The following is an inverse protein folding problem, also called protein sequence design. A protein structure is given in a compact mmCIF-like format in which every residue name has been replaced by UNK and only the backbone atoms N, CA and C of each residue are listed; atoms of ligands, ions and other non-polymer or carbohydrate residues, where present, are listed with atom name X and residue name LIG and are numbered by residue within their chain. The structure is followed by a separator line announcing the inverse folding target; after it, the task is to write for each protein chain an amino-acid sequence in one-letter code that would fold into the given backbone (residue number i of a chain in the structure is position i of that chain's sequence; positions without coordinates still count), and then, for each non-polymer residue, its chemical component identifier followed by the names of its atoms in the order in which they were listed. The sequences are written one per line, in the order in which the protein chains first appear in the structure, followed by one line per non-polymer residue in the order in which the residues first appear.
data_IF_315739097490
#
_entry.id   IF_315739097490
#
_cell.length_a   1.000
_cell.length_b   1.000
_cell.length_c   1.000
_cell.angle_alpha   90.00
_cell.angle_beta   90.00
_cell.angle_gamma   90.00
#
_symmetry.space_group_name_H-M   'P 1'
#
loop_
_entity.id
_entity.type
_entity.pdbx_description
1 polymer ?
#
# COMPACT_ATOMS: atom_id res chain seq x y z
N UNK A 1 -30.30 10.20 8.03
CA UNK A 1 -30.30 9.12 8.07
C UNK A 1 -29.08 8.57 7.53
N UNK A 2 -28.58 7.52 7.95
CA UNK A 2 -27.34 6.77 7.61
C UNK A 2 -27.20 4.95 6.98
N UNK A 3 -26.42 4.80 6.43
CA UNK A 3 -26.16 3.27 6.04
C UNK A 3 -25.86 2.88 7.04
N UNK A 4 -26.09 0.95 6.90
CA UNK A 4 -25.82 0.66 8.11
C UNK A 4 -25.49 -0.51 7.01
N UNK A 5 -24.44 -2.00 7.67
CA UNK A 5 -24.03 -3.05 7.38
C UNK A 5 -25.38 -4.05 8.18
N UNK A 6 -25.89 -4.97 8.13
CA UNK A 6 -27.05 -5.56 9.19
C UNK A 6 -26.50 -6.91 9.12
N UNK A 7 -25.81 -7.49 10.02
CA UNK A 7 -26.09 -9.16 10.50
C UNK A 7 -26.67 -9.96 11.49
N UNK A 8 -27.61 -10.20 11.01
CA UNK A 8 -29.04 -10.72 11.60
C UNK A 8 -28.68 -12.23 11.98
N UNK A 9 -28.66 -13.06 13.53
CA UNK A 9 -28.75 -13.90 13.28
C UNK A 9 -29.67 -14.65 14.39
N UNK A 10 -29.37 -16.00 14.45
CA UNK A 10 -30.53 -16.59 16.19
C UNK A 10 -29.22 -16.97 17.38
N UNK A 11 -29.48 -16.97 18.34
CA UNK A 11 -28.70 -17.28 19.39
C UNK A 11 -29.51 -17.80 20.18
N UNK A 12 -29.76 -19.00 20.95
CA UNK A 12 -30.46 -19.37 21.89
C UNK A 12 -31.99 -19.53 22.03
N UNK A 13 -32.62 -19.42 20.71
CA UNK A 13 -34.08 -18.66 20.44
C UNK A 13 -34.31 -17.49 20.34
N UNK A 14 -33.22 -16.23 20.44
CA UNK A 14 -33.48 -15.14 20.21
C UNK A 14 -32.84 -14.41 18.84
N UNK A 15 -33.37 -13.78 18.42
CA UNK A 15 -32.90 -13.07 16.80
C UNK A 15 -32.12 -12.13 17.98
N UNK A 16 -30.94 -11.61 17.22
CA UNK A 16 -29.82 -11.32 17.42
C UNK A 16 -29.41 -10.01 16.13
N UNK A 17 -28.81 -8.95 16.45
CA UNK A 17 -28.14 -8.20 15.17
C UNK A 17 -27.38 -7.29 15.66
N UNK A 18 -26.17 -7.54 14.63
CA UNK A 18 -25.22 -6.59 14.56
C UNK A 18 -25.28 -5.00 13.33
N UNK A 19 -24.84 -4.09 14.14
CA UNK A 19 -25.04 -3.01 13.28
C UNK A 19 -23.62 -2.58 12.73
N UNK A 20 -23.45 -2.62 11.82
CA UNK A 20 -22.03 -1.18 11.57
C UNK A 20 -22.99 -0.27 10.87
N UNK A 21 -22.12 1.14 11.40
CA UNK A 21 -22.52 2.50 10.24
C UNK A 21 -21.62 2.17 9.01
N UNK A 22 -22.03 2.41 8.00
CA UNK A 22 -21.14 2.89 6.94
C UNK A 22 -20.76 4.24 6.90
N UNK A 23 -19.70 4.68 6.70
CA UNK A 23 -19.14 6.06 6.41
C UNK A 23 -19.76 6.62 4.84
N UNK A 24 -20.27 7.75 4.79
CA UNK A 24 -20.71 8.44 3.23
C UNK A 24 -20.07 9.04 2.82
N UNK A 25 -18.76 9.66 3.70
CA UNK A 25 -17.92 10.65 2.68
C UNK A 25 -16.48 10.01 2.81
N UNK A 26 -16.13 10.24 1.37
CA UNK A 26 -15.08 9.69 0.62
C UNK A 26 -14.03 10.57 0.80
N UNK A 27 -12.84 10.24 1.87
CA UNK A 27 -11.85 11.51 2.28
C UNK A 27 -11.04 11.63 0.82
N UNK A 28 -10.26 12.63 0.38
CA UNK A 28 -9.27 13.13 -0.37
C UNK A 28 -7.72 11.91 -0.01
N UNK A 29 -7.13 12.13 -1.02
CA UNK A 29 -5.57 11.12 -0.56
C UNK A 29 -4.96 12.11 0.39
N UNK A 30 -5.48 13.72 0.26
CA UNK A 30 -4.78 14.49 1.22
C UNK A 30 -5.11 14.39 2.48
N UNK A 31 -6.24 14.57 2.57
CA UNK A 31 -7.14 14.15 3.99
C UNK A 31 -6.51 12.76 4.09
N UNK A 32 -6.13 11.70 4.00
CA UNK A 32 -5.51 10.97 4.27
C UNK A 32 -3.91 10.81 4.64
N UNK A 33 -3.28 11.74 3.86
CA UNK A 33 -1.81 11.92 3.98
C UNK A 33 -1.36 10.71 3.21
N UNK A 34 -2.21 10.40 2.19
CA UNK A 34 -1.06 9.23 1.31
C UNK A 34 0.13 9.98 0.39
N UNK A 35 0.94 9.49 0.10
CA UNK A 35 1.92 9.68 -0.79
C UNK A 35 1.31 9.86 -2.16
N UNK A 36 2.05 10.63 -1.96
CA UNK A 36 2.14 11.86 -3.80
C UNK A 36 2.07 10.71 -4.63
N UNK A 37 2.80 10.29 -4.77
CA UNK A 37 2.80 8.63 -6.18
C UNK A 37 1.65 7.65 -6.12
N UNK A 38 0.66 8.03 -5.50
CA UNK A 38 -0.02 7.19 -4.68
C UNK A 38 -1.94 8.03 -6.25
N UNK A 39 -1.42 9.17 -6.20
CA UNK A 39 -2.31 9.91 -7.17
C UNK A 39 -1.47 9.98 -8.50
N UNK A 40 -0.06 9.72 -8.67
CA UNK A 40 0.34 8.94 -9.65
C UNK A 40 -0.38 8.22 -10.13
N UNK A 41 0.02 7.01 -9.26
CA UNK A 41 -0.46 5.79 -9.66
C UNK A 41 -2.11 5.84 -10.15
N UNK A 42 -3.22 6.62 -9.45
CA UNK A 42 -4.55 6.73 -10.05
C UNK A 42 -4.83 7.41 -11.51
N UNK A 43 -3.82 8.04 -11.63
CA UNK A 43 -3.87 8.40 -13.24
C UNK A 43 -2.98 7.60 -14.40
N UNK A 44 -2.71 6.47 -13.82
CA UNK A 44 -2.02 5.62 -14.90
C UNK A 44 -2.69 5.23 -16.04
N UNK A 45 -2.75 5.02 -17.11
CA UNK A 45 -3.11 4.38 -18.38
C UNK A 45 -3.71 3.00 -18.21
N UNK A 46 -3.03 2.45 -17.54
CA UNK A 46 -2.97 0.61 -17.81
C UNK A 46 -2.11 -0.31 -16.75
N UNK A 47 -2.45 -0.96 -16.84
CA UNK A 47 -1.88 -1.96 -15.50
C UNK A 47 -2.11 -2.36 -14.42
N UNK A 48 -1.62 -3.31 -13.53
CA UNK A 48 -2.54 -3.69 -12.09
C UNK A 48 -1.65 -2.87 -10.62
N UNK A 49 -2.56 -2.40 -10.00
CA UNK A 49 -2.51 -2.02 -9.05
C UNK A 49 -2.89 -3.02 -8.14
N UNK A 50 -2.39 -2.86 -6.93
CA UNK A 50 -2.72 -3.70 -5.31
C UNK A 50 -2.60 -2.96 -4.22
N UNK A 51 -3.60 -3.50 -3.76
CA UNK A 51 -3.64 -2.50 -1.80
C UNK A 51 -3.46 -3.46 -1.38
N UNK A 52 -2.64 -3.53 -0.49
CA UNK A 52 -2.12 -4.47 0.45
C UNK A 52 -2.52 -4.26 1.94
N UNK A 53 -2.55 -5.25 2.62
CA UNK A 53 -2.96 -5.41 4.26
C UNK A 53 -4.13 -6.60 4.37
N UNK A 54 -3.87 -5.90 6.06
CA UNK A 54 -5.02 -7.43 6.77
C UNK A 54 -6.45 -6.26 6.86
N UNK A 55 -7.62 -7.44 6.93
CA UNK A 55 -8.86 -6.53 7.75
C UNK A 55 -8.89 -5.24 8.56
N UNK A 56 -9.20 -4.55 8.52
CA UNK A 56 -9.44 -2.97 8.54
C UNK A 56 -8.12 -1.66 8.87
N UNK A 57 -7.03 -2.18 7.89
CA UNK A 57 -5.89 -1.43 7.40
C UNK A 57 -6.44 -0.46 6.87
N UNK A 58 -7.24 -0.10 6.58
CA UNK A 58 -7.99 1.02 5.66
C UNK A 58 -7.87 1.31 4.02
N UNK A 59 -7.53 -0.46 3.60
CA UNK A 59 -7.69 -0.74 2.20
C UNK A 59 -8.63 0.05 1.00
N UNK A 60 -9.70 -0.26 1.74
CA UNK A 60 -10.85 0.19 0.75
C UNK A 60 -11.13 1.79 0.45
N UNK A 61 -10.59 2.50 1.79
CA UNK A 61 -10.78 4.36 2.38
C UNK A 61 -9.77 4.25 1.33
N UNK A 62 -8.47 4.12 1.08
CA UNK A 62 -7.50 4.39 0.48
C UNK A 62 -7.66 4.32 -1.26
N UNK A 63 -8.11 2.80 -1.22
CA UNK A 63 -8.90 2.61 -2.80
C UNK A 63 -9.89 3.56 -2.97
N UNK A 64 -10.90 3.57 -2.34
CA UNK A 64 -11.71 4.58 -2.39
C UNK A 64 -11.63 5.95 -2.98
N UNK A 65 -10.35 6.66 -2.03
CA UNK A 65 -9.96 7.80 -1.91
C UNK A 65 -8.95 8.11 -3.30
N UNK A 66 -8.22 6.56 -4.10
CA UNK A 66 -7.90 6.92 -5.23
C UNK A 66 -8.55 6.81 -6.27
N UNK A 67 -9.56 6.33 -6.27
CA UNK A 67 -11.09 6.37 -7.18
C UNK A 67 -11.25 7.77 -7.26
N UNK A 68 -11.62 8.28 -6.19
CA UNK A 68 -12.22 9.51 -6.28
C UNK A 68 -11.45 10.88 -6.72
N UNK A 69 -10.21 10.41 -6.44
CA UNK A 69 -9.23 11.59 -6.82
C UNK A 69 -9.32 10.69 -8.80
N UNK A 70 -8.82 10.19 -9.19
CA UNK A 70 -9.30 9.60 -11.00
C UNK A 70 -10.35 10.22 -11.73
N UNK A 71 -11.59 10.33 -10.68
CA UNK A 71 -13.05 10.74 -11.09
C UNK A 71 -13.38 11.86 -11.03
N UNK A 72 -12.26 12.47 -10.01
CA UNK A 72 -12.44 14.23 -10.32
C UNK A 72 -11.39 14.78 -11.65
N UNK A 73 -10.26 14.11 -12.08
CA UNK A 73 -9.36 14.80 -12.79
C UNK A 73 -9.20 13.99 -13.83
N UNK A 74 -10.27 12.53 -14.26
CA UNK A 74 -10.15 12.03 -15.59
C UNK A 74 -11.44 11.81 -16.39
N UNK A 75 -11.81 11.90 -17.31
CA UNK A 75 -13.02 11.62 -18.37
C UNK A 75 -12.54 9.30 -18.30
N UNK A 76 -13.72 9.14 -18.28
CA UNK A 76 -14.15 7.63 -18.81
C UNK A 76 -14.79 6.84 -18.01
N UNK A 77 -14.83 5.77 -17.78
CA UNK A 77 -16.06 4.56 -17.17
C UNK A 77 -15.05 4.09 -16.32
N UNK A 78 -15.32 4.13 -15.12
CA UNK A 78 -14.59 3.23 -13.92
C UNK A 78 -16.16 1.93 -13.20
N UNK A 79 -15.66 0.93 -13.32
CA UNK A 79 -16.61 -0.38 -12.99
C UNK A 79 -15.43 -0.57 -11.54
N UNK A 80 -16.54 -0.73 -10.78
CA UNK A 80 -16.67 -1.75 -9.40
C UNK A 80 -17.13 -3.20 -9.28
N UNK A 81 -15.98 -4.00 -8.52
CA UNK A 81 -16.57 -5.29 -8.45
C UNK A 81 -16.52 -5.70 -7.14
N UNK A 82 -17.61 -4.93 -6.27
CA UNK A 82 -16.89 -5.38 -4.44
C UNK A 82 -17.68 -6.11 -3.40
N UNK A 83 -17.66 -6.93 -2.63
CA UNK A 83 -18.55 -7.62 -1.57
C UNK A 83 -18.13 -7.42 -0.42
N UNK A 84 -19.28 -6.63 0.39
CA UNK A 84 -20.14 -5.57 -0.33
C UNK A 84 -19.42 -4.20 -0.84
N UNK A 85 -20.61 -3.14 -1.40
CA UNK A 85 -19.97 -1.95 -1.75
C UNK A 85 -19.58 -1.29 -0.21
N UNK A 86 -18.40 -0.52 -0.29
CA UNK A 86 -18.54 0.05 1.18
C UNK A 86 -18.40 1.85 1.41
N UNK A 87 -18.26 2.07 0.22
CA UNK A 87 -18.58 3.69 -0.55
C UNK A 87 -19.19 3.89 -1.54
N UNK A 88 -20.05 4.98 -2.06
CA UNK A 88 -20.79 5.33 -2.84
C UNK A 88 -19.80 6.31 -3.98
N UNK A 89 -19.43 5.94 -4.83
CA UNK A 89 -19.17 7.05 -6.04
C UNK A 89 -20.10 7.77 -6.91
N UNK A 90 -19.97 9.22 -6.45
CA UNK A 90 -21.30 9.91 -7.38
C UNK A 90 -19.64 9.90 -8.86
N UNK A 91 -21.14 10.34 -9.90
CA UNK A 91 -20.29 10.28 -11.34
C UNK A 91 -19.89 11.90 -11.20
N UNK A 92 -18.31 11.91 -11.74
CA UNK A 92 -18.01 13.76 -12.07
C UNK A 92 -17.52 13.49 -13.16
N UNK A 93 -16.23 13.41 -13.41
CA UNK A 93 -15.21 13.30 -14.74
C UNK A 93 -15.90 11.75 -15.39
N UNK A 94 -15.29 10.90 -14.71
CA UNK A 94 -16.06 9.90 -14.83
C UNK A 94 -17.70 9.13 -14.48
N UNK A 95 -17.96 8.27 -15.02
CA UNK A 95 -19.20 7.14 -15.18
C UNK A 95 -18.58 6.60 -14.33
N UNK A 96 -18.95 6.29 -13.28
CA UNK A 96 -18.76 4.96 -12.18
C UNK A 96 -20.30 4.00 -12.15
N UNK A 97 -19.69 2.50 -12.27
CA UNK A 97 -20.74 1.88 -12.45
C UNK A 97 -20.54 0.61 -11.10
N UNK A 98 -20.60 0.92 -10.26
CA UNK A 98 -20.28 -0.15 -8.81
C UNK A 98 -21.27 -1.57 -8.59
N UNK A 99 -20.54 -2.88 -8.67
CA UNK A 99 -21.55 -3.78 -8.18
C UNK A 99 -21.29 -4.54 -7.57
N UNK A 100 -22.04 -4.90 -6.87
CA UNK A 100 -21.95 -5.75 -5.52
C UNK A 100 -22.52 -7.35 -5.73
N UNK A 101 -21.55 -8.15 -5.31
CA UNK A 101 -21.81 -9.16 -5.48
C UNK A 101 -22.86 -9.96 -4.41
N UNK A 102 -23.68 -11.06 -4.59
CA UNK A 102 -24.95 -11.32 -4.17
C UNK A 102 -26.39 -10.42 -4.10
N UNK A 103 -25.83 -8.72 -4.96
CA UNK A 103 -27.22 -8.13 -5.11
C UNK A 103 -27.24 -7.81 -6.38
N UNK A 104 -26.16 -7.24 -6.95
CA UNK A 104 -25.87 -7.11 -8.57
C UNK A 104 -25.23 -8.05 -9.55
N UNK A 105 -24.96 -8.56 -8.76
CA UNK A 105 -24.27 -10.11 -9.70
C UNK A 105 -24.72 -11.02 -8.87
N UNK A 106 -24.17 -12.38 -9.23
CA UNK A 106 -24.25 -13.67 -8.59
C UNK A 106 -23.03 -14.16 -8.05
N UNK A 107 -21.61 -13.83 -8.62
CA UNK A 107 -20.39 -13.64 -8.36
C UNK A 107 -19.47 -12.55 -8.60
N UNK A 108 -18.15 -12.60 -8.32
CA UNK A 108 -17.19 -11.89 -8.82
C UNK A 108 -16.97 -12.34 -10.21
N UNK A 109 -16.69 -13.87 -10.59
CA UNK A 109 -16.64 -14.02 -11.72
C UNK A 109 -17.49 -13.92 -13.05
N UNK A 110 -18.72 -14.34 -12.44
CA UNK A 110 -19.87 -13.70 -13.70
C UNK A 110 -19.78 -12.29 -13.68
N UNK A 111 -20.11 -11.14 -12.66
CA UNK A 111 -18.98 -9.53 -12.92
C UNK A 111 -17.87 -9.67 -14.04
N UNK A 112 -16.68 -10.30 -13.85
CA UNK A 112 -15.52 -9.90 -14.16
C UNK A 112 -15.61 -10.08 -15.67
N UNK A 113 -16.31 -11.71 -16.11
CA UNK A 113 -16.08 -11.80 -17.57
C UNK A 113 -17.09 -11.12 -18.73
N UNK A 114 -18.15 -10.07 -17.94
CA UNK A 114 -18.78 -9.14 -18.97
C UNK A 114 -18.50 -7.78 -18.87
N UNK A 115 -17.40 -7.33 -18.24
CA UNK A 115 -16.49 -6.06 -17.41
C UNK A 115 -16.20 -5.42 -18.99
N UNK A 116 -15.16 -6.59 -19.96
CA UNK A 116 -14.78 -5.66 -20.85
C UNK A 116 -15.51 -5.40 -21.86
N UNK A 117 -16.94 -6.24 -21.73
CA UNK A 117 -17.85 -5.51 -23.06
C UNK A 117 -18.48 -4.24 -22.55
N UNK A 118 -18.14 -3.40 -21.37
CA UNK A 118 -19.13 -2.28 -20.91
C UNK A 118 -18.17 -1.17 -21.21
N UNK A 119 -16.43 -1.11 -22.03
CA UNK A 119 -15.98 -0.62 -22.29
C UNK A 119 -15.17 0.51 -20.87
N UNK A 120 -14.67 -0.38 -20.52
CA UNK A 120 -14.22 0.49 -18.68
C UNK A 120 -12.66 1.19 -19.35
N UNK A 121 -12.46 1.80 -18.48
CA UNK A 121 -10.93 2.56 -18.66
C UNK A 121 -10.07 2.08 -17.32
N UNK A 122 -11.01 2.49 -16.70
CA UNK A 122 -10.39 1.32 -14.79
C UNK A 122 -11.37 0.33 -14.46
N UNK A 123 -10.82 -0.49 -13.99
CA UNK A 123 -11.59 -2.10 -13.17
C UNK A 123 -10.68 -1.97 -11.72
N UNK A 124 -11.64 -2.23 -10.90
CA UNK A 124 -11.43 -2.43 -9.72
C UNK A 124 -12.24 -3.46 -9.35
N UNK A 125 -11.38 -4.33 -8.80
CA UNK A 125 -11.68 -6.06 -7.91
C UNK A 125 -11.75 -5.89 -6.64
N UNK A 126 -13.03 -5.96 -5.58
CA UNK A 126 -13.09 -5.53 -4.55
C UNK A 126 -12.01 -6.12 -3.73
N UNK A 127 -11.53 -7.56 -3.73
CA UNK A 127 -10.74 -8.50 -3.48
C UNK A 127 -10.30 -9.37 -4.24
N UNK A 128 -8.89 -10.10 -4.64
CA UNK A 128 -8.64 -11.09 -5.05
C UNK A 128 -8.46 -12.27 -3.75
N UNK A 129 -9.18 -13.24 -4.26
CA UNK A 129 -8.88 -14.15 -3.53
C UNK A 129 -8.53 -15.88 -3.50
N UNK A 130 -9.11 -15.65 -5.04
CA UNK A 130 -9.06 -17.10 -6.16
C UNK A 130 -7.96 -16.70 -7.29
N UNK A 131 -7.39 -17.90 -7.47
CA UNK A 131 -6.61 -18.16 -8.87
C UNK A 131 -7.60 -17.14 -9.89
N UNK A 132 -8.80 -17.61 -9.78
CA UNK A 132 -9.64 -16.75 -11.14
C UNK A 132 -9.66 -14.99 -11.09
N UNK A 133 -9.88 -14.46 -9.88
CA UNK A 133 -9.45 -13.20 -9.54
C UNK A 133 -8.83 -12.79 -10.21
N UNK A 134 -7.50 -13.55 -9.96
CA UNK A 134 -5.97 -12.82 -10.48
C UNK A 134 -6.37 -12.95 -11.46
N UNK A 135 -6.43 -14.34 -12.01
CA UNK A 135 -6.32 -14.56 -13.59
C UNK A 135 -7.56 -13.44 -14.23
N UNK A 136 -7.97 -12.88 -13.77
CA UNK A 136 -9.10 -11.69 -14.73
C UNK A 136 -7.92 -10.73 -14.24
N UNK A 137 -7.56 -10.26 -13.31
CA UNK A 137 -6.66 -8.75 -12.96
C UNK A 137 -5.63 -8.44 -13.95
N UNK A 138 -4.59 -9.38 -14.07
CA UNK A 138 -3.44 -9.62 -14.69
C UNK A 138 -4.23 -9.04 -16.62
N UNK A 139 -5.52 -9.81 -16.86
CA UNK A 139 -5.96 -10.03 -18.35
C UNK A 139 -6.45 -8.05 -18.30
N UNK A 140 -6.97 -7.92 -17.34
CA UNK A 140 -7.43 -6.93 -17.79
C UNK A 140 -6.30 -5.63 -17.77
N UNK A 141 -5.32 -5.87 -16.80
CA UNK A 141 -4.09 -5.15 -17.05
C UNK A 141 -3.36 -5.38 -18.78
N UNK A 142 -3.16 -6.52 -19.32
CA UNK A 142 -3.11 -6.56 -20.14
C UNK A 142 -3.61 -6.37 -21.61
N UNK A 143 -4.67 -6.46 -21.31
CA UNK A 143 -6.16 -5.79 -22.25
C UNK A 143 -5.81 -3.94 -22.20
N UNK A 144 -5.20 -3.76 -21.52
CA UNK A 144 -4.91 -2.18 -21.64
C UNK A 144 -6.01 -1.44 -20.49
N UNK A 145 -6.36 -1.59 -19.93
CA UNK A 145 -7.24 -1.53 -18.64
C UNK A 145 -6.51 -0.91 -17.48
N UNK A 146 -6.79 0.17 -16.86
CA UNK A 146 -6.25 0.46 -15.20
C UNK A 146 -6.92 -0.75 -14.34
N UNK A 147 -6.41 -1.77 -14.20
CA UNK A 147 -6.54 -2.74 -12.80
C UNK A 147 -6.37 -2.35 -11.32
N UNK A 148 -7.59 -2.36 -10.31
CA UNK A 148 -7.16 -1.65 -8.96
C UNK A 148 -7.65 -3.41 -8.24
N UNK A 149 -6.56 -3.36 -7.57
CA UNK A 149 -7.30 -4.55 -6.64
C UNK A 149 -6.81 -4.42 -5.28
N UNK A 150 -7.70 -5.70 -4.08
CA UNK A 150 -7.02 -5.45 -2.96
C UNK A 150 -6.53 -7.26 -2.36
N UNK A 151 -5.92 -6.75 -2.15
CA UNK A 151 -5.13 -8.37 -1.80
C UNK A 151 -4.71 -8.41 -0.02
N UNK A 152 -5.25 -9.47 0.52
CA UNK A 152 -4.79 -9.55 1.99
C UNK A 152 -3.19 -9.80 2.28
N UNK A 153 -2.17 -9.53 2.80
CA UNK A 153 -1.36 -9.70 2.78
C UNK A 153 -0.36 -8.68 3.94
N UNK A 154 0.26 -8.65 4.37
CA UNK A 154 1.60 -7.99 5.71
C UNK A 154 1.93 -6.71 4.44
N UNK A 155 2.82 -6.84 3.69
CA UNK A 155 3.48 -6.01 2.96
C UNK A 155 4.01 -6.66 1.37
N UNK A 156 4.52 -6.15 0.55
CA UNK A 156 4.94 -6.33 -1.06
C UNK A 156 5.02 -7.54 -1.21
N UNK A 157 6.30 -8.12 -0.32
CA UNK A 157 7.09 -9.34 -1.01
C UNK A 157 6.24 -10.26 -0.85
N UNK A 158 5.03 -10.24 0.82
CA UNK A 158 4.50 -11.31 1.10
C UNK A 158 3.69 -11.43 0.18
N UNK A 159 2.60 -10.07 -0.54
CA UNK A 159 1.61 -10.25 -1.46
C UNK A 159 2.26 -10.93 -2.63
N UNK A 160 3.76 -10.54 -3.15
CA UNK A 160 3.95 -11.51 -4.49
C UNK A 160 4.13 -12.72 -3.77
N UNK A 161 4.43 -13.69 -3.13
CA UNK A 161 4.62 -15.02 -2.74
C UNK A 161 3.14 -15.45 -2.73
N UNK A 162 2.20 -14.73 -1.76
CA UNK A 162 0.68 -15.48 -1.91
C UNK A 162 0.11 -15.41 -3.70
N UNK A 163 0.30 -14.31 -4.27
CA UNK A 163 0.46 -14.37 -6.03
C UNK A 163 0.34 -15.82 -5.80
N UNK A 164 1.78 -15.91 -5.74
CA UNK A 164 1.90 -17.07 -6.40
C UNK A 164 1.57 -18.74 -6.35
N UNK A 165 1.35 -18.42 -5.05
CA UNK A 165 0.64 -19.54 -4.38
C UNK A 165 -1.21 -20.18 -4.63
N UNK A 166 -1.61 -19.10 -5.44
CA UNK A 166 -3.19 -19.77 -6.00
C UNK A 166 -2.43 -20.02 -7.19
N UNK A 167 -1.57 -20.40 -7.40
CA UNK A 167 -1.54 -20.86 -9.02
C UNK A 167 -0.48 -22.48 -8.69
N UNK A 168 -0.42 -23.46 -9.48
CA UNK A 168 0.03 -24.34 -9.32
C UNK A 168 1.33 -24.43 -9.98
N UNK A 169 2.78 -24.65 -9.20
CA UNK A 169 4.03 -24.87 -9.65
C UNK A 169 4.16 -24.47 -11.32
N UNK A 170 3.38 -25.70 -12.51
CA UNK A 170 3.89 -25.81 -13.14
C UNK A 170 3.32 -24.30 -14.30
N UNK A 171 2.61 -23.29 -13.79
CA UNK A 171 2.76 -21.71 -14.01
C UNK A 171 3.06 -21.14 -12.97
N UNK A 172 4.23 -21.17 -12.32
CA UNK A 172 4.68 -19.68 -11.83
C UNK A 172 5.48 -19.15 -12.62
N UNK A 173 6.14 -19.42 -13.57
CA UNK A 173 7.05 -18.47 -14.54
C UNK A 173 6.17 -17.54 -15.60
N UNK A 174 4.80 -18.45 -16.05
CA UNK A 174 3.94 -17.62 -16.34
C UNK A 174 3.62 -16.41 -15.47
N UNK A 175 3.49 -16.28 -14.37
CA UNK A 175 3.31 -15.50 -13.63
C UNK A 175 3.95 -14.47 -12.73
N UNK A 176 5.31 -15.02 -12.93
CA UNK A 176 6.10 -14.28 -12.64
C UNK A 176 6.56 -13.45 -13.93
N UNK A 177 7.04 -13.70 -15.04
CA UNK A 177 6.26 -12.86 -16.37
C UNK A 177 4.94 -11.95 -16.73
N UNK A 178 3.98 -12.61 -16.14
CA UNK A 178 2.91 -11.34 -16.83
C UNK A 178 2.74 -10.38 -15.26
N UNK A 179 2.94 -11.14 -13.98
CA UNK A 179 3.10 -9.83 -13.13
C UNK A 179 4.59 -8.61 -13.40
N UNK A 180 5.61 -8.84 -13.67
CA UNK A 180 6.84 -8.11 -14.03
C UNK A 180 6.17 -7.31 -15.08
N UNK A 181 5.57 -7.59 -16.53
CA UNK A 181 4.71 -6.65 -17.42
C UNK A 181 4.07 -5.88 -16.89
N UNK A 182 2.90 -6.30 -15.96
CA UNK A 182 1.77 -5.44 -16.08
C UNK A 182 1.77 -4.76 -14.64
N UNK A 183 2.66 -5.42 -13.50
CA UNK A 183 2.24 -4.19 -12.31
C UNK A 183 2.88 -3.34 -12.45
N UNK A 184 2.26 -1.83 -11.79
CA UNK A 184 2.65 -0.57 -11.74
C UNK A 184 2.90 -0.85 -10.28
N UNK A 185 2.39 -0.95 -9.66
CA UNK A 185 2.55 -0.70 -7.92
C UNK A 185 1.88 -1.42 -7.30
N UNK A 186 2.49 -1.44 -5.96
CA UNK A 186 1.46 -2.09 -4.61
C UNK A 186 1.69 -1.31 -3.76
N UNK A 187 1.03 -1.58 -2.90
CA UNK A 187 0.63 -0.32 -1.50
C UNK A 187 0.05 -1.03 -0.63
N UNK A 188 0.61 -1.00 0.38
CA UNK A 188 0.83 -1.72 1.63
C UNK A 188 0.09 -0.94 2.79
N UNK A 189 -0.44 -0.79 3.60
CA UNK A 189 -0.74 -0.48 4.63
C UNK A 189 -1.11 -1.33 6.16
N UNK A 190 -0.94 -0.51 6.78
CA UNK A 190 -1.18 -0.32 8.18
C UNK A 190 -1.84 0.61 9.13
N UNK A 191 -2.60 0.62 10.24
CA UNK A 191 -2.70 2.09 10.59
C UNK A 191 -2.14 1.74 12.16
N UNK A 192 -1.87 2.45 12.34
CA UNK A 192 -0.78 2.98 13.78
C UNK A 192 -1.58 3.68 14.82
N UNK A 193 -2.07 3.60 15.88
CA UNK A 193 -2.55 4.47 17.03
C UNK A 193 -1.82 5.51 17.21
N UNK A 194 -2.26 6.81 17.31
CA UNK A 194 -1.82 8.06 17.67
C UNK A 194 -1.22 8.02 19.20
N UNK A 195 -0.22 9.14 19.21
CA UNK A 195 0.35 9.24 20.40
C UNK A 195 -0.99 9.21 21.97
N UNK A 196 -1.58 10.34 21.62
CA UNK A 196 -2.72 10.39 21.94
C UNK A 196 -3.94 9.50 22.50
N UNK A 197 -3.51 8.24 21.42
CA UNK A 197 -4.77 7.11 21.28
C UNK A 197 -6.04 7.70 20.71
N UNK A 198 -6.33 8.42 20.77
CA UNK A 198 -7.71 8.95 20.17
C UNK A 198 -7.89 8.78 18.28
N UNK A 199 -6.84 8.24 17.86
CA UNK A 199 -6.72 8.49 15.90
C UNK A 199 -6.15 7.59 16.11
N UNK A 200 -5.48 7.26 14.10
CA UNK A 200 -4.63 6.65 13.95
C UNK A 200 -4.14 7.31 12.04
N UNK A 201 -2.93 6.59 12.04
CA UNK A 201 -2.31 7.19 11.08
C UNK A 201 -2.08 6.06 10.04
N UNK A 202 -1.91 6.27 9.15
CA UNK A 202 -1.70 5.14 8.24
C UNK A 202 0.15 5.30 7.60
N UNK A 203 0.45 4.23 8.21
CA UNK A 203 1.72 3.70 7.73
C UNK A 203 1.75 3.15 6.26
N UNK A 204 2.53 3.19 5.41
CA UNK A 204 2.15 2.89 3.76
C UNK A 204 3.63 2.62 3.56
N UNK A 205 3.93 1.47 2.63
CA UNK A 205 4.75 0.82 2.04
C UNK A 205 4.02 1.11 0.73
N UNK A 206 4.92 1.67 -0.31
CA UNK A 206 4.94 1.57 -1.52
C UNK A 206 6.07 1.20 -2.65
N UNK A 207 5.72 -0.16 -3.11
CA UNK A 207 6.10 -0.82 -4.32
C UNK A 207 6.11 -0.03 -5.68
N UNK A 208 6.89 0.08 -6.56
CA UNK A 208 7.14 0.88 -8.00
C UNK A 208 7.47 -0.64 -8.44
N UNK A 209 6.78 -0.66 -9.71
CA UNK A 209 7.10 -1.88 -10.44
C UNK A 209 8.37 -1.02 -11.86
N UNK A 210 9.62 -0.33 -11.28
CA UNK A 210 10.70 -0.22 -12.00
C UNK A 210 11.56 -1.14 -12.91
N UNK A 211 12.54 -1.01 -13.52
CA UNK A 211 12.75 -2.43 -15.05
C UNK A 211 13.67 -3.15 -14.38
N UNK A 212 14.21 -2.35 -13.08
CA UNK A 212 14.90 -3.50 -11.82
C UNK A 212 14.21 -4.49 -10.78
N UNK A 213 13.17 -3.87 -10.17
CA UNK A 213 11.76 -4.42 -9.40
C UNK A 213 10.89 -5.80 -10.74
N UNK A 214 10.74 -5.43 -12.38
CA UNK A 214 10.02 -5.79 -12.87
C UNK A 214 11.17 -7.42 -13.33
N UNK A 215 12.69 -6.57 -13.29
CA UNK A 215 13.68 -8.14 -13.54
C UNK A 215 13.74 -9.08 -12.25
N UNK A 216 13.30 -8.48 -11.50
CA UNK A 216 13.93 -9.39 -9.82
C UNK A 216 11.75 -10.08 -10.05
N UNK A 217 11.19 -9.59 -10.12
CA UNK A 217 9.84 -10.18 -10.03
C UNK A 217 9.80 -11.42 -11.33
N UNK A 218 9.96 -10.92 -12.50
CA UNK A 218 10.58 -11.87 -13.29
C UNK A 218 11.13 -13.47 -13.08
N UNK A 219 12.26 -12.79 -12.19
CA UNK A 219 13.15 -14.08 -11.77
C UNK A 219 12.38 -14.79 -10.49
N UNK A 220 11.60 -14.57 -9.82
CA UNK A 220 10.85 -14.75 -8.98
C UNK A 220 12.02 -14.46 -7.56
N UNK A 221 12.75 -13.50 -7.64
CA UNK A 221 13.86 -12.91 -6.60
C UNK A 221 13.14 -11.78 -5.88
N UNK A 222 12.10 -12.01 -5.01
CA UNK A 222 11.46 -11.72 -4.06
C UNK A 222 11.63 -10.34 -3.15
N UNK A 223 12.89 -11.39 -2.64
CA UNK A 223 13.59 -11.33 -1.19
C UNK A 223 14.56 -10.20 -1.62
N UNK A 224 15.11 -9.57 -2.64
CA UNK A 224 15.46 -8.83 -3.48
C UNK A 224 15.11 -7.02 -3.75
N UNK A 225 13.86 -7.22 -3.65
CA UNK A 225 12.92 -6.56 -3.73
C UNK A 225 13.06 -5.24 -2.64
N UNK A 226 13.25 -5.89 -1.40
CA UNK A 226 13.22 -4.64 -0.10
C UNK A 226 14.36 -4.22 -0.40
N UNK A 227 15.62 -4.22 -0.47
CA UNK A 227 16.57 -4.17 -0.54
C UNK A 227 16.85 -2.87 -1.71
N UNK A 228 15.82 -2.61 -2.84
CA UNK A 228 15.66 -1.79 -4.25
C UNK A 228 14.74 -0.87 -3.61
N UNK A 229 13.30 -1.17 -2.84
CA UNK A 229 12.69 -0.52 -2.48
C UNK A 229 13.75 0.82 -1.07
N UNK A 230 14.26 0.25 -0.57
CA UNK A 230 14.94 1.35 0.66
C UNK A 230 16.35 2.10 -0.22
N UNK A 231 16.77 1.83 -1.64
CA UNK A 231 17.25 2.36 -2.20
C UNK A 231 16.66 3.30 -3.48
N UNK A 232 15.67 3.21 -3.55
CA UNK A 232 14.97 4.22 -4.72
C UNK A 232 13.80 5.01 -4.11
N UNK A 233 14.11 5.62 -2.87
CA UNK A 233 12.79 6.54 -2.43
C UNK A 233 12.49 7.58 -3.03
N UNK A 234 13.52 8.04 -4.01
CA UNK A 234 13.41 9.73 -4.70
C UNK A 234 12.42 9.10 -6.34
N UNK A 235 12.21 7.43 -6.32
CA UNK A 235 11.07 7.40 -7.26
C UNK A 235 9.85 7.34 -6.85
N UNK A 236 9.61 7.79 -5.48
CA UNK A 236 8.81 7.54 -4.82
C UNK A 236 7.79 5.97 -4.08
N UNK A 237 9.34 4.99 -4.16
CA UNK A 237 9.11 3.89 -3.20
C UNK A 237 9.39 4.22 -1.61
N UNK A 238 8.75 3.20 -0.69
CA UNK A 238 8.68 3.34 0.68
C UNK A 238 8.44 2.36 1.20
N UNK A 239 9.28 1.96 2.40
CA UNK A 239 9.46 0.35 3.12
C UNK A 239 8.27 1.16 3.75
N UNK A 240 8.05 0.16 5.05
CA UNK A 240 6.93 0.21 6.00
C UNK A 240 8.10 0.79 7.28
N UNK A 241 9.18 0.27 7.35
CA UNK A 241 10.28 0.51 8.43
C UNK A 241 10.63 2.51 8.37
N UNK A 242 10.40 2.68 6.83
CA UNK A 242 10.85 4.07 6.87
C UNK A 242 9.81 5.11 7.18
N UNK A 243 8.09 4.37 6.57
CA UNK A 243 7.17 4.87 7.27
C UNK A 243 6.63 4.79 8.51
N UNK A 244 7.16 4.10 9.29
CA UNK A 244 7.27 4.51 10.83
C UNK A 244 8.17 5.34 11.24
N UNK A 245 9.42 5.22 11.00
CA UNK A 245 10.27 6.21 10.70
C UNK A 245 10.04 7.64 11.09
N UNK A 246 9.38 7.50 9.56
CA UNK A 246 8.88 9.07 9.60
C UNK A 246 7.75 9.54 10.26
N UNK A 247 6.50 8.88 10.50
CA UNK A 247 5.42 8.82 11.93
C UNK A 247 6.22 9.31 13.26
N UNK A 248 7.10 8.34 13.91
CA UNK A 248 7.58 8.22 14.76
C UNK A 248 8.32 10.24 14.89
N UNK A 249 9.17 10.12 13.89
CA UNK A 249 9.95 11.68 13.98
C UNK A 249 9.70 12.85 13.81
N UNK A 250 8.06 12.85 13.48
CA UNK A 250 6.93 13.73 12.93
C UNK A 250 6.15 13.70 15.00
N UNK A 251 6.47 13.02 15.78
CA UNK A 251 5.64 12.99 17.19
C UNK A 251 4.59 11.98 16.93
N UNK A 252 3.73 11.73 15.08
CA UNK A 252 2.79 11.21 15.52
C UNK A 252 1.98 9.87 16.40
N UNK A 253 3.18 9.35 16.41
CA UNK A 253 3.07 8.02 16.15
C UNK A 253 4.43 7.58 18.06
N UNK A 254 3.82 6.65 18.54
CA UNK A 254 4.89 6.63 20.27
C UNK A 254 5.95 5.42 19.60
N UNK A 255 7.46 5.57 19.93
CA UNK A 255 8.56 4.45 19.87
C UNK A 255 7.69 3.04 19.86
N UNK A 256 7.17 2.59 21.03
CA UNK A 256 6.77 1.09 21.36
C UNK A 256 5.27 0.89 19.85
N UNK A 257 4.77 1.47 19.59
CA UNK A 257 3.93 1.45 18.71
C UNK A 257 4.36 1.21 17.11
N UNK A 258 5.72 2.14 16.89
CA UNK A 258 6.23 2.16 15.75
C UNK A 258 7.18 0.57 15.45
N UNK A 259 8.09 0.25 16.70
CA UNK A 259 9.02 -1.11 16.72
C UNK A 259 7.64 -2.23 16.65
N UNK A 260 6.43 -2.37 17.70
CA UNK A 260 5.60 -3.17 17.55
C UNK A 260 4.95 -3.48 15.75
N UNK A 261 4.88 -2.26 15.00
CA UNK A 261 4.66 -2.57 13.79
C UNK A 261 5.39 -2.64 12.53
N UNK A 262 7.16 -2.59 12.77
CA UNK A 262 7.56 -2.82 12.02
C UNK A 262 7.73 -4.30 11.52
N UNK A 263 8.54 -4.36 9.76
CA UNK A 263 8.58 -5.41 9.34
C UNK A 263 9.63 -5.87 10.12
N UNK A 264 10.80 -5.03 10.40
CA UNK A 264 12.35 -5.04 11.24
C UNK A 264 12.40 -4.37 12.25
N UNK A 265 12.19 -4.31 13.61
CA UNK A 265 12.02 -4.03 14.31
C UNK A 265 13.70 -3.36 14.71
N UNK A 266 14.78 -4.09 14.42
CA UNK A 266 16.24 -4.00 14.36
C UNK A 266 16.69 -2.78 13.53
N UNK A 267 16.43 -2.89 12.20
CA UNK A 267 16.62 -1.82 11.57
C UNK A 267 15.61 -0.48 11.61
N UNK A 268 14.57 -0.36 11.88
CA UNK A 268 13.60 0.45 12.45
C UNK A 268 14.76 1.13 13.85
N UNK A 269 15.10 0.65 14.83
CA UNK A 269 15.81 1.08 16.24
C UNK A 269 17.65 1.65 15.60
N UNK A 270 17.96 1.11 14.71
CA UNK A 270 19.46 1.53 13.61
C UNK A 270 18.56 2.90 13.36
N UNK A 271 17.86 3.08 12.48
CA UNK A 271 17.07 4.37 12.22
C UNK A 271 17.46 5.53 12.60
N UNK A 272 16.15 5.09 13.93
CA UNK A 272 15.79 6.04 14.70
C UNK A 272 17.53 6.62 15.66
N UNK A 273 18.10 5.58 15.65
CA UNK A 273 19.65 5.97 16.66
C UNK A 273 20.35 6.37 15.78
N UNK A 274 20.46 6.34 14.58
CA UNK A 274 21.45 6.72 13.51
C UNK A 274 21.00 8.45 13.25
N UNK A 275 19.47 8.52 13.62
CA UNK A 275 19.10 10.09 13.12
C UNK A 275 19.51 11.13 14.42
N UNK A 276 19.16 10.32 15.91
CA UNK A 276 19.13 10.82 17.22
C UNK A 276 20.82 10.91 17.02
N UNK A 277 21.63 10.46 16.79
CA UNK A 277 23.33 10.95 16.85
C UNK A 277 23.67 11.84 15.88
N UNK A 278 23.26 11.97 14.68
CA UNK A 278 23.13 13.02 13.64
C UNK A 278 22.54 14.49 14.08
N UNK A 279 21.43 14.30 14.81
CA UNK A 279 21.09 15.80 15.44
C UNK A 279 22.13 16.37 15.99
N UNK A 280 22.76 15.38 17.15
CA UNK A 280 23.45 15.71 18.50
C UNK A 280 25.12 16.25 17.89
N UNK A 281 25.74 15.77 16.54
CA UNK A 281 26.78 16.26 16.05
C UNK A 281 26.58 17.72 15.73
N UNK A 282 25.41 17.39 14.93
CA UNK A 282 25.30 19.35 14.43
C UNK A 282 25.13 20.57 15.77
N UNK A 283 25.13 19.86 17.00
CA UNK A 283 24.98 21.27 17.84
C UNK A 283 26.49 21.31 18.97
N UNK A 284 27.25 20.90 18.76
CA UNK A 284 28.73 20.51 19.55
C UNK A 284 29.86 21.19 18.48
N UNK A 285 29.87 22.31 17.93
CA UNK A 285 31.03 22.78 17.74
C UNK A 285 32.29 23.44 18.86
N UNK A 286 32.28 21.85 19.22
CA UNK A 286 33.72 22.13 20.30
C UNK A 286 35.43 22.02 18.97
N UNK A 287 35.66 23.21 19.17
CA UNK A 287 36.94 23.00 18.35
C UNK A 287 38.13 21.69 18.89
N UNK A 288 38.59 20.68 18.40
CA UNK A 288 39.89 20.63 18.32
C UNK A 288 41.08 21.46 18.12
N UNK A 289 41.40 21.85 19.36
CA UNK A 289 42.95 22.35 19.05
C UNK A 289 43.68 21.88 19.29
N UNK A 290 44.57 21.35 18.09
CA UNK A 290 45.55 20.93 18.09
C UNK A 290 47.00 21.43 18.98
N UNK A 291 47.20 20.74 19.56
CA UNK A 291 48.58 21.38 20.78
C UNK A 291 49.54 20.58 19.94
N UNK A 292 50.25 22.10 18.86
CA UNK A 292 51.70 21.83 18.67
C UNK A 292 52.61 21.32 19.95
N UNK A 293 53.21 20.04 20.22
CA UNK A 293 54.37 19.78 21.17
C UNK A 293 55.35 20.21 20.56
N UNK A 294 56.19 21.33 20.73
CA UNK A 294 57.36 21.75 20.24
C UNK A 294 58.50 21.15 21.09
N UNK A 295 59.52 20.19 20.86
CA UNK A 295 60.47 19.28 21.50
C UNK A 295 61.43 20.54 21.77
N UNK A 296 61.67 20.76 22.78
CA UNK A 296 62.63 21.42 23.43
C UNK A 296 64.42 20.71 23.48
N UNK A 297 64.72 20.83 22.29
CA UNK A 297 66.19 20.21 22.23
C UNK A 297 67.45 21.24 23.28
N UNK A 298 67.96 20.82 23.60
CA UNK A 298 69.12 21.30 24.96
C UNK A 298 69.91 20.64 24.99
N UNK A 299 71.12 20.39 24.18
CA UNK A 299 72.38 20.24 24.75
C UNK A 299 72.90 19.79 25.77
N UNK A 300 73.72 18.65 26.04
CA UNK A 300 75.22 18.84 26.92
C UNK A 300 75.64 17.80 26.77
N UNK A 301 76.85 17.61 26.45
CA UNK A 301 78.49 17.00 26.56
C UNK A 301 79.02 17.21 27.71
N UNK A 302 79.09 15.55 28.43
CA UNK A 302 80.43 15.04 28.44
C UNK A 302 80.18 14.19 27.94
#
# INVERSE_FOLDING_TARGET
AGRFRVSAFYQRNFAGMVLRRIETHIPTCDELQLPEVVKSLAMTKRGLIIFVGATGTGKSTSLASMIGHRNAHSKGHIITIEDPIEFIHEHRGCMVTQREVGVDTPSFEVALKNTLRQAPDVIMVGEIRTRETMDYAVTFAETGHLCLATLHANNANQALDRIINFFPAARHSQVWMDLSLNLRGMIAQQLIPTVDGKGRRAAIEVLINTPLVADNIRKGEVHAIKDIMTKSTEQGMQTFDHALYQLYAAGEITYDNALASADSANDLRLMIKLAGDGAAVGSGSAGLSLESNEGDSSMRRR
#
